data_IF_492796703980
#
_entry.id   IF_492796703980
#
_cell.length_a   1.000
_cell.length_b   1.000
_cell.length_c   1.000
_cell.angle_alpha   90.00
_cell.angle_beta   90.00
_cell.angle_gamma   90.00
#
_symmetry.space_group_name_H-M   'P 1'
#
loop_
_entity.id
_entity.type
_entity.pdbx_description
1 polymer ?
#
# COMPACT_ATOMS: atom_id res chain seq x y z
N UNK A 1 2.79 1.35 9.41
CA UNK A 1 2.89 0.68 10.71
C UNK A 1 1.14 -0.14 9.92
N UNK A 2 0.70 -1.30 10.43
CA UNK A 2 -0.79 -1.54 10.30
C UNK A 2 -1.52 -0.60 11.30
N UNK A 3 -2.47 -0.19 11.03
CA UNK A 3 -3.95 0.68 11.90
C UNK A 3 -4.28 -0.10 12.79
N UNK A 4 -4.95 0.01 13.83
CA UNK A 4 -6.07 -1.07 14.86
C UNK A 4 -7.16 -1.32 14.24
N UNK A 5 -7.88 -2.32 14.29
CA UNK A 5 -8.31 -3.21 13.81
C UNK A 5 -8.74 -3.68 12.75
N UNK A 6 -7.35 -3.54 11.38
CA UNK A 6 -6.95 -3.90 10.32
C UNK A 6 -6.52 -5.46 10.46
N UNK A 7 -7.01 -6.68 9.56
CA UNK A 7 -6.31 -7.82 9.53
C UNK A 7 -5.36 -7.62 8.53
N UNK A 8 -4.06 -8.02 8.72
CA UNK A 8 -2.90 -7.76 7.94
C UNK A 8 -3.06 -8.92 6.46
N UNK A 9 -3.42 -10.23 7.29
CA UNK A 9 -3.64 -11.02 5.76
C UNK A 9 -4.85 -10.93 5.03
N UNK A 10 -5.36 -10.80 5.95
CA UNK A 10 -7.17 -10.46 4.79
C UNK A 10 -6.64 -8.60 3.49
N UNK A 11 -5.91 -8.30 4.30
CA UNK A 11 -5.34 -7.02 3.47
C UNK A 11 -4.44 -7.36 2.13
N UNK A 12 -3.33 -8.46 2.31
CA UNK A 12 -2.27 -8.74 1.64
C UNK A 12 -2.67 -9.67 1.00
N UNK A 13 -3.74 -10.33 1.27
CA UNK A 13 -4.27 -11.73 0.36
C UNK A 13 -5.19 -10.68 -0.65
N UNK A 14 -6.55 -9.01 -0.18
CA UNK A 14 -6.70 -9.02 -1.16
C UNK A 14 -6.34 -8.42 -2.54
N UNK A 15 -4.77 -7.56 -1.72
CA UNK A 15 -3.87 -7.07 -2.72
C UNK A 15 -3.40 -8.37 -3.55
N UNK A 16 -2.75 -9.34 -3.49
CA UNK A 16 -2.53 -10.30 -4.16
C UNK A 16 -3.54 -10.91 -5.36
N UNK A 17 -4.75 -11.00 -4.65
CA UNK A 17 -5.89 -11.40 -5.29
C UNK A 17 -6.55 -10.53 -6.49
N UNK A 18 -6.75 -9.88 -6.03
CA UNK A 18 -7.48 -8.22 -6.77
C UNK A 18 -6.62 -7.71 -7.74
N UNK A 19 -5.09 -7.37 -6.86
CA UNK A 19 -4.39 -6.14 -8.16
C UNK A 19 -2.88 -7.20 -8.32
N UNK A 20 -2.86 -8.45 -8.36
CA UNK A 20 -1.33 -9.17 -8.47
C UNK A 20 -0.67 -8.70 -7.76
N UNK A 21 -0.66 -7.53 -6.76
CA UNK A 21 0.32 -7.26 -5.64
C UNK A 21 0.69 -8.00 -4.66
N UNK A 22 1.99 -8.72 -4.57
CA UNK A 22 2.27 -9.05 -3.55
C UNK A 22 3.36 -8.28 -2.53
N UNK A 23 2.44 -7.68 -0.75
CA UNK A 23 3.30 -7.72 0.04
C UNK A 23 3.82 -7.89 1.31
N UNK A 24 5.20 -8.05 1.56
CA UNK A 24 5.46 -9.05 2.82
C UNK A 24 4.66 -8.05 4.10
N UNK A 25 4.67 -9.33 5.06
CA UNK A 25 4.44 -8.82 6.10
C UNK A 25 5.60 -9.18 7.22
N UNK A 26 5.36 -8.20 8.51
CA UNK A 26 6.35 -8.15 9.26
C UNK A 26 6.73 -9.59 10.08
N UNK A 27 8.02 -9.76 10.25
CA UNK A 27 8.24 -11.06 11.02
C UNK A 27 8.86 -10.50 12.46
N UNK A 28 9.04 -11.89 13.57
CA UNK A 28 9.25 -11.85 14.22
C UNK A 28 8.27 -11.15 14.98
N UNK A 29 8.64 -10.18 16.52
CA UNK A 29 8.40 -8.81 16.94
C UNK A 29 7.39 -8.27 15.74
N UNK A 30 7.50 -7.75 14.98
CA UNK A 30 6.82 -6.77 14.30
C UNK A 30 5.30 -7.86 13.23
N UNK A 31 5.59 -9.32 13.38
CA UNK A 31 4.38 -10.12 12.58
C UNK A 31 3.08 -9.36 13.48
N UNK A 32 2.13 -8.69 12.24
CA UNK A 32 0.68 -8.63 12.36
C UNK A 32 1.09 -6.98 12.33
N UNK A 33 2.20 -6.25 12.61
CA UNK A 33 2.40 -4.97 13.12
C UNK A 33 2.76 -4.13 11.93
N UNK A 34 3.48 -4.71 10.91
CA UNK A 34 3.88 -3.80 9.90
C UNK A 34 4.06 -4.38 8.56
N UNK A 35 3.86 -3.72 6.87
CA UNK A 35 3.64 -4.01 6.16
C UNK A 35 5.25 -3.35 5.38
N UNK A 36 5.60 -4.34 4.66
CA UNK A 36 7.12 -4.20 4.04
C UNK A 36 6.60 -3.76 2.49
N UNK A 37 6.54 -2.94 1.87
CA UNK A 37 6.61 -2.32 0.46
C UNK A 37 8.20 -2.40 -0.20
N UNK A 38 8.06 -3.40 -0.64
CA UNK A 38 9.32 -3.30 -1.59
C UNK A 38 9.41 -2.41 -3.13
N UNK A 39 10.09 -1.33 -3.17
CA UNK A 39 10.31 -1.16 -4.65
C UNK A 39 11.68 -0.94 -5.03
N UNK A 40 12.07 -2.02 -5.84
CA UNK A 40 13.07 -2.50 -6.40
C UNK A 40 12.99 -2.73 -8.18
N UNK A 41 14.00 -2.63 -8.66
CA UNK A 41 13.86 -2.99 -10.26
C UNK A 41 12.73 -2.43 -11.21
N UNK A 42 12.29 -3.10 -11.69
CA UNK A 42 10.72 -3.23 -12.78
C UNK A 42 9.70 -2.78 -12.12
N UNK A 43 9.09 -3.53 -10.82
CA UNK A 43 8.54 -2.93 -9.89
C UNK A 43 8.52 -1.34 -10.00
N UNK A 44 9.82 -0.58 -9.47
CA UNK A 44 10.06 0.69 -9.48
C UNK A 44 9.42 2.06 -10.13
N UNK A 45 8.55 1.95 -10.59
CA UNK A 45 7.28 2.63 -11.64
C UNK A 45 6.55 3.36 -10.59
N UNK A 46 6.55 4.82 -11.15
CA UNK A 46 5.34 5.34 -10.74
C UNK A 46 3.98 4.93 -11.04
N UNK A 47 3.76 4.15 -11.89
CA UNK A 47 2.33 3.44 -12.34
C UNK A 47 2.33 2.86 -11.28
N UNK A 48 2.90 1.76 -11.11
CA UNK A 48 2.89 0.61 -10.01
C UNK A 48 2.98 1.30 -8.51
N UNK A 49 3.78 2.42 -8.25
CA UNK A 49 3.44 3.40 -6.71
C UNK A 49 1.65 3.66 -6.62
N UNK A 50 1.10 4.64 -7.50
CA UNK A 50 -0.53 4.96 -7.89
C UNK A 50 -0.74 3.99 -8.19
N UNK A 51 -0.84 2.95 -8.57
CA UNK A 51 -1.58 1.96 -8.82
C UNK A 51 -1.95 0.93 -6.89
N UNK A 52 -0.61 0.92 -6.43
CA UNK A 52 -0.34 0.70 -5.33
C UNK A 52 -1.44 1.26 -3.92
N UNK A 53 -1.29 2.59 -4.09
CA UNK A 53 -1.42 3.62 -3.05
C UNK A 53 -2.88 3.55 -2.72
N UNK A 54 -3.71 3.59 -4.27
CA UNK A 54 -4.94 3.28 -4.55
C UNK A 54 -5.57 2.06 -4.18
N UNK A 55 -5.11 1.05 -4.70
CA UNK A 55 -5.62 -0.77 -4.15
C UNK A 55 -5.53 -1.07 -2.50
N UNK A 56 -4.18 -0.40 -1.66
CA UNK A 56 -4.03 -0.15 -0.69
C UNK A 56 -4.79 0.40 0.57
N UNK A 57 -5.29 1.66 -0.38
CA UNK A 57 -6.28 2.51 0.83
C UNK A 57 -7.67 2.48 0.33
N UNK A 58 -8.26 1.71 -0.56
CA UNK A 58 -9.56 1.27 -0.99
C UNK A 58 -9.83 -0.57 0.39
N UNK A 59 -8.56 -1.16 0.28
CA UNK A 59 -8.73 -2.12 1.01
C UNK A 59 -8.84 -2.36 2.34
N UNK A 60 -7.99 -1.17 3.17
CA UNK A 60 -8.10 -0.62 4.05
C UNK A 60 -9.01 0.08 4.66
N UNK A 61 -9.97 1.06 3.90
CA UNK A 61 -10.84 1.65 4.41
C UNK A 61 -12.03 0.70 4.22
N UNK A 62 -12.34 -0.71 3.30
CA UNK A 62 -13.12 -1.88 3.31
C UNK A 62 -13.24 -2.16 4.64
N UNK A 63 -12.22 -2.24 5.32
CA UNK A 63 -11.71 -3.11 6.87
C UNK A 63 -12.26 -1.97 8.05
N UNK A 64 -13.05 -1.19 7.61
CA UNK A 64 -13.53 0.47 8.16
C UNK A 64 -12.84 2.06 8.72
N UNK A 65 -11.69 1.73 8.27
CA UNK A 65 -10.72 2.73 8.74
C UNK A 65 -10.92 3.91 7.81
N UNK A 66 -11.37 5.29 8.38
CA UNK A 66 -11.68 6.39 7.18
C UNK A 66 -10.07 6.74 6.77
N UNK A 67 -9.83 7.07 5.37
CA UNK A 67 -8.70 7.19 5.00
C UNK A 67 -9.28 8.14 4.20
N UNK A 68 -8.44 9.32 3.62
CA UNK A 68 -8.39 10.07 2.40
C UNK A 68 -7.08 9.37 1.38
N UNK A 69 -7.77 7.88 0.80
CA UNK A 69 -7.13 7.85 -0.61
C UNK A 69 -7.05 8.80 -1.43
N UNK A 70 -7.81 9.82 -1.77
CA UNK A 70 -7.29 10.75 -2.74
C UNK A 70 -6.38 11.58 -2.51
N UNK A 71 -6.10 12.36 -1.36
CA UNK A 71 -5.39 12.86 -1.13
C UNK A 71 -3.88 12.21 -0.69
N UNK A 72 -3.95 11.36 -0.43
CA UNK A 72 -2.85 10.22 -0.64
C UNK A 72 -1.84 10.11 -2.05
N UNK A 73 -2.52 9.83 -2.90
CA UNK A 73 -2.70 9.97 -4.75
C UNK A 73 -2.41 11.01 -4.95
N UNK A 74 -3.19 12.60 -4.38
CA UNK A 74 -2.54 13.14 -4.97
C UNK A 74 -1.34 13.67 -4.67
N UNK A 75 -0.90 13.64 -3.56
CA UNK A 75 0.37 13.87 -2.57
C UNK A 75 1.71 13.18 -3.63
N UNK A 76 1.25 11.92 -3.91
CA UNK A 76 2.54 10.88 -4.60
C UNK A 76 2.48 11.31 -6.11
N UNK A 77 1.18 11.84 -6.71
CA UNK A 77 1.92 12.20 -7.79
C UNK A 77 2.21 13.48 -8.09
N UNK A 78 2.09 14.37 -6.90
CA UNK A 78 2.77 15.77 -7.12
C UNK A 78 4.25 15.83 -7.00
N UNK A 79 5.05 14.45 -5.69
CA UNK A 79 5.83 13.91 -5.63
C UNK A 79 7.04 13.32 -6.99
N UNK A 80 6.18 13.08 -7.59
CA UNK A 80 7.17 12.16 -8.74
C UNK A 80 7.18 12.98 -9.23
N UNK A 81 6.19 13.77 -10.36
CA UNK A 81 6.41 14.89 -10.58
C UNK A 81 7.35 15.40 -10.39
N UNK A 82 7.78 16.09 -9.16
CA UNK A 82 8.69 16.59 -8.78
C UNK A 82 10.25 15.83 -8.91
N UNK A 83 10.44 15.00 -9.30
CA UNK A 83 11.59 14.42 -9.37
C UNK A 83 12.34 14.12 -10.94
N UNK A 84 11.87 14.36 -11.47
CA UNK A 84 12.40 14.71 -13.10
C UNK A 84 12.20 15.61 -13.71
N UNK A 85 13.12 16.33 -12.74
CA UNK A 85 13.99 17.83 -12.30
C UNK A 85 15.82 17.55 -11.99
#
# INVERSE_FOLDING_TARGET
KIPEGVNDGEVRGALLKRHSIEVGGGLGDLKGKVWRVGLMGESSTEGNVLLFLSALGRIVAEQGVQLDVKAGIATASERLRGQEA
#
